data_IF_582261169068
#
_entry.id   IF_582261169068
#
_cell.length_a   1.000
_cell.length_b   1.000
_cell.length_c   1.000
_cell.angle_alpha   90.00
_cell.angle_beta   90.00
_cell.angle_gamma   90.00
#
_symmetry.space_group_name_H-M   'P 1'
#
loop_
_entity.id
_entity.type
_entity.pdbx_description
1 polymer ?
#
# COMPACT_ATOMS: atom_id res chain seq x y z
N UNK A 1 21.70 -34.15 -61.18
CA UNK A 1 19.95 -33.49 -61.25
C UNK A 1 19.49 -32.50 -59.39
N UNK A 2 19.63 -31.82 -59.70
CA UNK A 2 18.89 -30.53 -59.66
C UNK A 2 17.20 -30.17 -59.21
N UNK A 3 17.02 -29.26 -58.10
CA UNK A 3 15.46 -28.77 -57.32
C UNK A 3 16.49 -29.17 -55.81
N UNK A 4 16.49 -28.48 -55.14
CA UNK A 4 15.74 -27.15 -54.27
C UNK A 4 14.70 -27.11 -53.43
N UNK A 5 15.17 -26.59 -52.44
CA UNK A 5 13.82 -26.31 -51.49
C UNK A 5 14.40 -24.94 -51.04
N UNK A 6 14.15 -23.99 -50.62
CA UNK A 6 15.01 -22.38 -50.11
C UNK A 6 13.85 -22.60 -48.81
N UNK A 7 14.09 -22.35 -47.77
CA UNK A 7 13.70 -21.84 -46.54
C UNK A 7 14.17 -20.97 -46.02
N UNK A 8 14.23 -19.24 -46.84
CA UNK A 8 14.36 -18.06 -46.06
C UNK A 8 14.45 -17.89 -44.59
N UNK A 9 16.21 -17.13 -44.33
CA UNK A 9 15.87 -16.93 -42.78
C UNK A 9 15.35 -15.78 -42.78
N UNK A 10 14.09 -15.67 -41.79
CA UNK A 10 13.71 -14.40 -41.88
C UNK A 10 14.09 -13.48 -40.37
N UNK A 11 14.32 -12.53 -40.14
CA UNK A 11 13.88 -11.83 -39.03
C UNK A 11 14.36 -11.92 -37.58
N UNK A 12 15.12 -11.17 -37.07
CA UNK A 12 15.73 -10.75 -36.01
C UNK A 12 14.34 -10.66 -34.58
N UNK A 13 14.77 -9.86 -33.57
CA UNK A 13 14.24 -9.50 -32.49
C UNK A 13 13.23 -9.96 -31.26
N UNK A 14 13.26 -9.79 -30.10
CA UNK A 14 13.94 -9.23 -29.55
C UNK A 14 14.42 -9.57 -27.63
N UNK A 15 15.15 -9.58 -27.16
CA UNK A 15 15.72 -9.90 -26.17
C UNK A 15 14.36 -10.16 -24.85
N UNK A 16 14.35 -11.25 -24.21
CA UNK A 16 13.50 -11.71 -22.94
C UNK A 16 14.20 -10.93 -21.69
N UNK A 17 13.54 -9.36 -21.69
CA UNK A 17 13.94 -8.69 -20.36
C UNK A 17 12.52 -9.15 -19.76
N UNK A 18 12.60 -10.05 -18.82
CA UNK A 18 11.99 -10.16 -17.96
C UNK A 18 12.49 -9.54 -16.12
N UNK A 19 11.67 -8.37 -16.46
CA UNK A 19 11.64 -7.32 -15.77
C UNK A 19 11.49 -7.88 -14.07
N UNK A 20 11.68 -7.41 -13.29
CA UNK A 20 11.91 -7.75 -11.72
C UNK A 20 10.80 -7.27 -11.33
N UNK A 21 9.91 -8.42 -11.00
CA UNK A 21 8.56 -7.72 -10.22
C UNK A 21 8.98 -7.56 -8.80
N UNK A 22 9.25 -6.31 -8.27
CA UNK A 22 8.91 -5.91 -7.12
C UNK A 22 8.32 -6.64 -6.40
N UNK A 23 8.12 -7.87 -5.51
CA UNK A 23 7.00 -8.25 -5.01
C UNK A 23 7.07 -6.99 -4.01
N UNK A 24 5.99 -6.13 -4.24
CA UNK A 24 5.35 -5.55 -3.06
C UNK A 24 4.41 -6.46 -3.08
N UNK A 25 4.53 -6.60 -1.08
CA UNK A 25 4.16 -7.52 -0.59
C UNK A 25 2.22 -7.08 -0.30
N UNK A 26 1.57 -7.87 -0.96
CA UNK A 26 0.22 -7.35 -1.40
C UNK A 26 -0.40 -7.74 0.28
N UNK A 27 -0.50 -6.78 0.93
CA UNK A 27 -0.96 -7.12 1.97
C UNK A 27 -2.35 -6.60 2.17
N UNK A 28 -3.32 -7.53 1.62
CA UNK A 28 -4.58 -7.03 2.08
C UNK A 28 -4.90 -6.50 3.43
N UNK A 29 -6.28 -5.99 3.34
CA UNK A 29 -6.89 -5.02 4.93
C UNK A 29 -6.56 -5.38 6.26
N UNK A 30 -5.29 -5.49 6.54
CA UNK A 30 -5.49 -6.47 7.71
C UNK A 30 -6.18 -5.38 8.62
N UNK A 31 -7.26 -6.52 9.13
CA UNK A 31 -8.23 -6.02 10.49
C UNK A 31 -6.93 -5.87 11.54
N UNK A 32 -6.49 -4.61 11.51
CA UNK A 32 -5.89 -4.20 12.47
C UNK A 32 -6.66 -3.73 14.13
N UNK A 33 -8.20 -5.19 14.36
CA UNK A 33 -8.68 -4.70 15.63
C UNK A 33 -7.57 -5.52 16.95
N UNK A 34 -6.06 -5.12 16.67
CA UNK A 34 -5.30 -5.75 18.07
C UNK A 34 -5.04 -4.54 18.42
N UNK A 35 -5.21 -4.54 20.05
CA UNK A 35 -5.37 -3.76 21.22
C UNK A 35 -3.56 -3.81 21.33
N UNK A 36 -2.57 -4.79 20.35
CA UNK A 36 -1.31 -4.91 20.74
C UNK A 36 -0.48 -4.01 20.09
N UNK A 37 0.72 -3.45 20.18
CA UNK A 37 1.93 -2.48 19.35
C UNK A 37 1.56 -2.80 17.86
N UNK A 38 1.55 -3.83 17.48
CA UNK A 38 1.24 -4.44 16.10
C UNK A 38 -0.02 -3.57 15.20
N UNK A 39 -1.12 -3.35 16.13
CA UNK A 39 -2.57 -3.21 15.76
C UNK A 39 -3.25 -1.52 15.87
N UNK A 40 -2.19 -0.65 16.62
CA UNK A 40 -2.83 0.39 16.65
C UNK A 40 -2.06 1.50 16.01
N UNK A 41 -0.78 1.24 15.08
CA UNK A 41 -0.16 1.78 14.13
C UNK A 41 0.60 3.01 14.64
N UNK A 42 0.45 3.79 13.78
CA UNK A 42 1.55 5.30 14.71
C UNK A 42 1.18 6.38 15.29
N UNK A 43 -0.33 6.18 15.31
CA UNK A 43 -1.09 7.36 16.31
C UNK A 43 -0.78 7.25 17.76
N UNK A 44 -0.22 5.75 18.44
CA UNK A 44 0.04 6.08 19.62
C UNK A 44 1.47 6.60 19.77
N UNK A 45 2.53 6.63 19.02
CA UNK A 45 3.71 7.17 19.21
C UNK A 45 3.67 8.72 19.04
N UNK A 46 2.63 9.67 18.07
CA UNK A 46 2.30 10.93 18.07
C UNK A 46 1.92 11.37 19.28
N UNK A 47 1.58 10.49 20.59
CA UNK A 47 1.25 10.75 21.37
C UNK A 47 2.67 11.08 22.66
N UNK A 48 2.96 10.18 22.46
CA UNK A 48 4.42 10.46 23.52
C UNK A 48 5.63 11.60 22.61
N UNK A 49 5.46 12.59 21.89
CA UNK A 49 5.94 13.13 21.71
C UNK A 49 5.83 14.32 22.60
N UNK A 50 6.79 14.89 22.80
CA UNK A 50 6.37 16.36 23.88
C UNK A 50 6.21 17.51 22.62
N UNK A 51 4.98 17.87 22.22
CA UNK A 51 4.57 18.86 21.11
C UNK A 51 4.00 19.70 21.93
N UNK A 52 4.73 21.03 21.74
CA UNK A 52 4.21 22.48 22.15
C UNK A 52 2.79 22.48 21.54
N UNK A 53 1.73 23.24 22.25
CA UNK A 53 0.37 23.60 22.04
C UNK A 53 0.56 24.61 20.51
N UNK A 54 1.25 24.95 20.05
CA UNK A 54 1.34 25.61 18.67
C UNK A 54 0.99 24.42 17.55
N UNK A 55 2.07 23.20 17.89
CA UNK A 55 2.63 22.34 17.44
C UNK A 55 1.50 21.15 17.06
N UNK A 56 0.40 20.85 18.38
CA UNK A 56 -0.54 20.17 18.14
C UNK A 56 -2.19 21.00 17.95
N UNK A 57 -1.72 22.32 17.56
CA UNK A 57 -2.75 23.10 17.12
C UNK A 57 -2.56 22.68 15.47
N UNK A 58 -1.03 22.94 15.06
CA UNK A 58 -0.77 22.50 13.38
C UNK A 58 -0.99 21.36 13.44
N UNK A 59 -0.78 20.19 14.06
CA UNK A 59 -1.47 19.09 13.53
C UNK A 59 -2.40 18.83 13.21
N UNK A 60 -3.61 18.99 14.51
CA UNK A 60 -4.99 19.38 14.03
C UNK A 60 -5.51 19.88 13.01
N UNK A 61 -5.37 21.02 12.52
CA UNK A 61 -5.13 21.28 11.42
C UNK A 61 -4.99 20.63 10.22
N UNK A 62 -4.04 20.03 10.11
CA UNK A 62 -3.95 19.32 9.07
C UNK A 62 -4.34 18.00 8.85
N UNK A 63 -4.59 17.01 9.88
CA UNK A 63 -5.79 16.35 10.31
C UNK A 63 -7.18 16.62 9.43
N UNK A 64 -7.39 17.42 9.79
CA UNK A 64 -8.90 18.14 10.02
C UNK A 64 -8.78 18.68 8.31
N UNK A 65 -7.98 19.15 7.77
CA UNK A 65 -7.53 19.20 6.38
C UNK A 65 -7.76 17.53 5.55
N UNK A 66 -6.85 16.48 5.41
CA UNK A 66 -6.48 15.90 5.35
C UNK A 66 -7.99 14.32 5.01
N UNK A 67 -8.88 14.88 6.22
CA UNK A 67 -9.98 14.19 6.79
C UNK A 67 -10.99 14.55 5.65
N UNK A 68 -11.41 16.10 5.88
CA UNK A 68 -11.84 16.63 4.52
C UNK A 68 -11.71 16.19 3.12
N UNK A 69 -10.57 16.50 2.64
CA UNK A 69 -10.47 16.26 1.12
C UNK A 69 -10.82 14.18 1.22
N UNK A 70 -10.34 13.51 2.05
CA UNK A 70 -10.75 11.97 2.32
C UNK A 70 -12.06 11.98 2.65
N UNK A 71 -12.83 12.74 3.00
CA UNK A 71 -14.49 12.81 2.87
C UNK A 71 -14.81 13.28 1.25
N UNK A 72 -14.38 14.13 0.92
CA UNK A 72 -15.02 14.90 -0.07
C UNK A 72 -14.95 13.43 -1.65
N UNK A 73 -14.15 12.85 -1.46
CA UNK A 73 -14.02 11.80 -2.34
C UNK A 73 -14.20 10.20 -2.01
N UNK A 74 -15.04 10.41 -0.95
CA UNK A 74 -15.36 8.95 -0.58
C UNK A 74 -16.14 8.26 -1.55
N UNK A 75 -17.55 9.03 -1.89
CA UNK A 75 -18.11 8.37 -2.56
C UNK A 75 -17.54 7.63 -3.87
N UNK A 76 -16.84 8.63 -4.62
CA UNK A 76 -16.15 8.20 -5.47
C UNK A 76 -14.97 6.72 -5.64
N UNK A 77 -14.53 7.10 -4.58
CA UNK A 77 -13.75 5.74 -3.78
C UNK A 77 -14.72 4.55 -3.25
N UNK A 78 -15.68 4.78 -2.95
CA UNK A 78 -16.84 3.91 -2.78
C UNK A 78 -17.43 3.17 -4.10
N UNK A 79 -17.53 4.01 -5.46
CA UNK A 79 -18.44 3.35 -6.35
C UNK A 79 -17.16 2.67 -6.74
N UNK A 80 -16.10 3.36 -6.86
CA UNK A 80 -15.00 2.64 -7.69
C UNK A 80 -14.51 1.37 -6.97
N UNK A 81 -14.81 1.17 -5.96
CA UNK A 81 -13.99 0.10 -5.18
C UNK A 81 -15.11 -1.09 -5.46
N UNK A 82 -16.85 -0.41 -5.98
CA UNK A 82 -17.85 -1.47 -5.93
C UNK A 82 -17.75 -2.10 -7.10
N UNK A 83 -17.20 -1.09 -8.67
CA UNK A 83 -17.27 -1.22 -9.96
C UNK A 83 -15.90 -2.40 -9.77
N UNK A 84 -14.97 -2.55 -8.94
CA UNK A 84 -13.97 -3.49 -9.13
C UNK A 84 -14.18 -5.28 -8.40
N UNK A 85 -15.15 -4.59 -7.58
CA UNK A 85 -15.67 -5.89 -7.17
C UNK A 85 -16.58 -6.76 -7.86
N UNK A 86 -17.38 -6.03 -8.48
CA UNK A 86 -18.39 -6.58 -9.48
C UNK A 86 -17.85 -7.08 -10.69
N UNK A 87 -16.40 -6.44 -11.03
CA UNK A 87 -15.59 -6.97 -12.25
C UNK A 87 -14.52 -8.77 -12.09
N UNK A 88 -14.19 -8.63 -10.64
CA UNK A 88 -14.21 -9.47 -9.63
C UNK A 88 -14.69 -10.47 -9.69
N UNK A 89 -16.06 -10.53 -9.36
CA UNK A 89 -17.27 -11.45 -9.40
C UNK A 89 -17.61 -12.06 -10.45
N UNK A 90 -17.64 -11.21 -11.31
CA UNK A 90 -18.14 -11.66 -13.24
C UNK A 90 -16.33 -12.77 -13.31
N UNK A 91 -15.17 -12.05 -13.05
CA UNK A 91 -14.52 -13.11 -13.54
C UNK A 91 -14.29 -14.45 -13.04
N UNK A 92 -14.65 -14.49 -11.72
CA UNK A 92 -14.22 -15.57 -10.67
C UNK A 92 -15.78 -16.60 -10.91
N UNK A 93 -16.86 -16.14 -11.51
CA UNK A 93 -18.14 -17.17 -11.90
C UNK A 93 -18.82 -17.49 -13.08
N UNK A 94 -17.58 -16.77 -14.24
CA UNK A 94 -17.44 -17.55 -15.26
C UNK A 94 -16.74 -19.02 -15.84
N UNK A 95 -17.60 -19.03 -16.52
CA UNK A 95 -17.17 -20.77 -16.91
C UNK A 95 -15.65 -21.28 -17.77
N UNK A 96 -14.80 -20.33 -17.92
CA UNK A 96 -13.35 -20.47 -18.17
C UNK A 96 -12.73 -19.15 -17.70
N UNK A 97 -11.66 -19.12 -17.37
CA UNK A 97 -11.04 -18.26 -16.40
C UNK A 97 -10.23 -17.59 -17.57
N UNK A 98 -10.81 -15.65 -17.68
CA UNK A 98 -9.86 -15.25 -18.58
C UNK A 98 -8.56 -14.58 -17.81
N UNK A 99 -7.27 -15.15 -18.40
CA UNK A 99 -6.17 -14.68 -17.49
C UNK A 99 -5.73 -13.29 -17.47
N UNK A 100 -6.29 -12.63 -18.64
CA UNK A 100 -5.98 -11.50 -19.45
C UNK A 100 -6.37 -10.55 -18.72
N UNK A 101 -8.02 -10.66 -18.75
CA UNK A 101 -9.30 -9.87 -18.17
C UNK A 101 -8.88 -9.50 -16.25
N UNK A 102 -8.16 -11.07 -15.74
CA UNK A 102 -7.74 -11.15 -14.34
C UNK A 102 -6.70 -10.28 -14.13
N UNK A 103 -5.80 -10.16 -15.14
CA UNK A 103 -4.43 -9.42 -14.97
C UNK A 103 -4.70 -7.75 -14.93
N UNK A 104 -5.40 -7.49 -16.06
CA UNK A 104 -6.07 -5.91 -15.97
C UNK A 104 -6.46 -5.32 -14.61
N UNK A 105 -7.89 -6.56 -14.77
CA UNK A 105 -8.28 -6.04 -13.06
C UNK A 105 -7.13 -5.72 -12.03
N UNK A 106 -6.14 -6.79 -11.61
CA UNK A 106 -5.31 -6.59 -10.84
C UNK A 106 -4.52 -4.87 -10.86
N UNK A 107 -4.28 -5.17 -12.25
CA UNK A 107 -3.23 -3.96 -12.68
C UNK A 107 -4.07 -2.40 -11.92
N UNK A 108 -5.32 -2.18 -12.16
CA UNK A 108 -5.96 -1.34 -11.90
C UNK A 108 -6.47 -0.81 -9.98
N UNK A 109 -6.39 -2.44 -9.38
CA UNK A 109 -6.68 -2.37 -8.09
C UNK A 109 -5.04 -1.71 -7.59
N UNK A 110 -3.92 -2.36 -8.13
CA UNK A 110 -2.62 -1.80 -7.69
C UNK A 110 -2.26 0.14 -7.81
N UNK A 111 -2.93 0.61 -9.11
CA UNK A 111 -2.73 1.66 -9.65
C UNK A 111 -3.37 2.77 -8.32
N UNK A 112 -4.84 1.78 -7.98
CA UNK A 112 -5.83 2.98 -7.09
C UNK A 112 -4.93 2.85 -5.64
N UNK A 113 -4.31 1.46 -5.15
CA UNK A 113 -3.68 1.07 -4.12
C UNK A 113 -2.28 2.47 -3.98
N UNK A 114 -1.56 2.46 -5.07
CA UNK A 114 -0.45 3.14 -5.15
C UNK A 114 -0.53 5.01 -5.07
N UNK A 115 -1.49 5.37 -5.45
CA UNK A 115 -1.88 6.34 -5.70
C UNK A 115 -2.70 6.34 -4.45
N UNK A 116 -3.22 6.00 -2.93
CA UNK A 116 -3.68 5.89 -1.98
C UNK A 116 -2.38 6.01 -0.99
N UNK A 117 -1.54 5.18 -1.68
CA UNK A 117 -0.06 5.32 -0.79
C UNK A 117 0.49 6.43 -0.42
N UNK A 118 0.21 6.91 -2.14
CA UNK A 118 1.22 8.42 -2.19
C UNK A 118 0.88 9.42 -1.08
N UNK A 119 -0.34 9.59 -1.56
CA UNK A 119 -1.43 10.61 -0.68
C UNK A 119 -1.10 10.55 0.67
N UNK A 120 -1.22 9.21 1.22
CA UNK A 120 -0.58 9.01 2.91
C UNK A 120 0.68 9.32 3.07
N UNK A 121 1.51 8.65 2.12
CA UNK A 121 2.94 9.50 2.76
C UNK A 121 3.49 11.09 2.50
N UNK A 122 2.60 11.50 1.83
CA UNK A 122 2.77 12.75 1.61
C UNK A 122 2.23 13.23 2.67
N UNK A 123 0.89 13.21 3.25
CA UNK A 123 0.43 13.66 4.85
C UNK A 123 1.52 13.24 5.84
N UNK A 124 1.76 12.35 5.90
CA UNK A 124 2.58 11.66 6.57
C UNK A 124 3.94 13.21 6.77
N UNK A 125 4.65 12.98 5.73
CA UNK A 125 5.59 14.05 5.49
C UNK A 125 5.41 15.77 5.95
N UNK A 126 3.96 16.09 5.76
CA UNK A 126 3.32 17.08 6.46
C UNK A 126 3.49 17.32 7.86
N UNK A 127 2.76 16.20 8.27
CA UNK A 127 2.98 15.96 9.77
C UNK A 127 4.32 16.33 10.35
N UNK A 128 5.05 14.91 9.69
CA UNK A 128 6.69 15.24 10.09
C UNK A 128 7.44 16.32 10.04
N UNK A 129 7.08 17.58 9.14
CA UNK A 129 7.26 18.68 8.98
C UNK A 129 7.34 19.82 10.18
N UNK A 130 6.18 19.61 10.98
CA UNK A 130 6.01 20.23 12.33
C UNK A 130 6.74 20.06 13.07
N UNK A 131 8.08 18.72 13.38
CA UNK A 131 8.21 18.28 14.30
C UNK A 131 9.63 19.34 13.96
N UNK A 132 10.43 19.21 15.36
CA UNK A 132 12.02 19.65 15.62
C UNK A 132 12.92 18.88 15.28
N UNK A 133 13.80 18.15 14.69
CA UNK A 133 14.92 17.26 14.79
C UNK A 133 15.46 16.70 16.01
N UNK A 134 14.80 16.84 16.90
CA UNK A 134 15.46 15.85 18.21
C UNK A 134 13.89 15.57 18.39
N UNK A 135 12.82 15.72 18.20
CA UNK A 135 11.43 15.28 18.71
C UNK A 135 11.08 14.18 16.99
N UNK A 136 11.79 14.71 15.85
CA UNK A 136 11.96 13.99 14.36
C UNK A 136 13.08 12.32 15.16
N UNK A 137 13.96 12.65 15.99
CA UNK A 137 14.92 11.51 16.23
C UNK A 137 14.35 10.27 17.78
N UNK A 138 13.85 11.18 18.35
CA UNK A 138 13.08 10.24 19.39
C UNK A 138 11.53 9.77 18.58
N UNK A 139 10.95 9.95 17.33
CA UNK A 139 9.75 9.25 16.76
C UNK A 139 10.48 8.15 16.28
N UNK A 140 11.63 8.09 15.56
CA UNK A 140 12.41 7.17 14.74
C UNK A 140 12.45 5.94 16.11
N UNK A 141 13.37 6.06 17.28
CA UNK A 141 13.38 5.52 18.07
C UNK A 141 12.07 4.65 18.85
N UNK A 142 11.22 5.58 18.75
CA UNK A 142 9.86 5.09 19.15
C UNK A 142 9.04 4.00 18.44
N UNK A 143 9.49 4.29 16.99
CA UNK A 143 9.04 3.53 15.60
C UNK A 143 9.42 2.03 16.11
N UNK A 144 11.01 2.15 16.20
CA UNK A 144 12.45 0.87 15.74
C UNK A 144 11.65 -0.11 17.46
N UNK A 145 11.01 0.64 17.99
CA UNK A 145 10.75 0.20 19.43
C UNK A 145 9.46 -0.65 19.59
N UNK A 146 8.51 0.02 18.58
CA UNK A 146 7.28 -0.58 18.18
C UNK A 146 7.18 -1.72 17.19
N UNK A 147 8.44 -1.35 16.41
CA UNK A 147 8.32 -2.67 15.19
C UNK A 147 8.98 -4.12 15.97
N UNK A 148 10.03 -3.55 16.71
CA UNK A 148 10.85 -4.82 18.22
C UNK A 148 9.88 -5.57 18.66
N UNK A 149 8.88 -4.58 19.37
CA UNK A 149 7.93 -5.02 20.32
C UNK A 149 6.68 -5.90 19.29
N UNK A 150 6.00 -5.72 18.60
CA UNK A 150 5.59 -6.40 17.22
C UNK A 150 5.73 -7.57 16.13
N UNK A 151 7.45 -7.33 16.55
CA UNK A 151 7.71 -8.68 15.76
C UNK A 151 8.03 -10.00 16.88
N UNK A 152 7.98 -9.40 18.14
CA UNK A 152 8.38 -10.10 19.74
C UNK A 152 6.54 -11.00 19.64
N UNK A 153 5.88 -10.14 19.86
CA UNK A 153 4.41 -10.48 19.90
C UNK A 153 3.94 -11.13 18.59
N UNK A 154 4.30 -11.30 17.56
CA UNK A 154 3.92 -12.14 16.31
C UNK A 154 4.83 -13.64 16.55
N UNK A 155 5.94 -13.53 16.78
CA UNK A 155 6.88 -14.51 17.80
C UNK A 155 5.94 -15.19 18.86
N UNK A 156 5.64 -14.89 19.41
CA UNK A 156 5.14 -15.36 20.25
C UNK A 156 3.52 -16.15 20.18
N UNK A 157 2.99 -15.53 19.27
CA UNK A 157 1.50 -15.94 18.94
C UNK A 157 1.96 -17.29 18.15
N UNK A 158 2.69 -17.28 17.30
CA UNK A 158 3.13 -18.41 16.58
C UNK A 158 3.74 -19.37 17.21
N UNK A 159 4.16 -19.55 18.30
CA UNK A 159 5.00 -20.58 19.28
C UNK A 159 3.33 -21.16 20.71
N UNK A 160 2.37 -20.67 20.53
CA UNK A 160 1.68 -20.83 21.70
C UNK A 160 0.22 -21.75 20.77
N UNK A 161 0.53 -21.25 19.03
CA UNK A 161 -0.78 -22.09 18.34
C UNK A 161 0.61 -23.20 17.88
#
# INVERSE_FOLDING_TARGET
>A
MKLAKKILLAAAVFPLVFGTSAAFAYGGPANHKGDGPCGRGEARLWKQLDLTSEQQAQLQKLRDTHRDEMRNTRDDKRAAMKALHEQERALVLAADFDQAAAQNLAQQMVEQQVAQRVNMLQHRQQMMNVLTAEQKAKWQTLQQDQMQQCLQQGNHKRKAD
#
